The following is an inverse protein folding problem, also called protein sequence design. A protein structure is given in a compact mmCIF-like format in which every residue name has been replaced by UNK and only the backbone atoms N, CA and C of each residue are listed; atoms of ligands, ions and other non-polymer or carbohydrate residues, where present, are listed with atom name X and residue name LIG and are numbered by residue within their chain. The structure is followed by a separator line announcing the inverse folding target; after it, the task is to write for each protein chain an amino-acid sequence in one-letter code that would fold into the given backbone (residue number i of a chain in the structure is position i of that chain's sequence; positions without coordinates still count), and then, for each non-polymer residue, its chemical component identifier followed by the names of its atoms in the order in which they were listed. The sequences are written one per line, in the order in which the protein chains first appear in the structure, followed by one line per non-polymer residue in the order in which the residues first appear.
data_IF_822326187297
#
_entry.id   IF_822326187297
#
_cell.length_a   1.000
_cell.length_b   1.000
_cell.length_c   1.000
_cell.angle_alpha   90.00
_cell.angle_beta   90.00
_cell.angle_gamma   90.00
#
_symmetry.space_group_name_H-M   'P 1'
#
loop_
_entity.id
_entity.type
_entity.pdbx_description
1 polymer ?
2 water ?
#
# COMPACT_ATOMS: atom_id res chain seq x y z
N UNK A 23 -8.41 -14.23 -14.35
CA UNK A 23 -8.88 -14.55 -12.97
C UNK A 23 -9.67 -13.37 -12.40
N UNK A 24 -10.68 -13.68 -11.58
CA UNK A 24 -11.58 -12.67 -11.01
C UNK A 24 -11.75 -12.83 -9.48
N UNK A 25 -11.29 -11.84 -8.68
CA UNK A 25 -10.72 -10.53 -9.03
C UNK A 25 -9.27 -10.58 -9.49
N UNK A 26 -8.90 -9.62 -10.34
CA UNK A 26 -7.55 -9.45 -10.81
C UNK A 26 -6.85 -8.62 -9.74
N UNK A 27 -5.79 -9.18 -9.15
CA UNK A 27 -5.05 -8.52 -8.08
C UNK A 27 -3.77 -7.91 -8.60
N UNK A 28 -3.67 -6.60 -8.43
CA UNK A 28 -2.47 -5.86 -8.82
C UNK A 28 -1.77 -5.38 -7.56
N UNK A 29 -0.54 -5.84 -7.37
CA UNK A 29 0.27 -5.43 -6.24
C UNK A 29 1.13 -4.26 -6.64
N UNK A 30 1.19 -3.26 -5.76
CA UNK A 30 1.97 -2.07 -6.06
C UNK A 30 2.80 -1.79 -4.84
N UNK A 31 4.12 -1.83 -5.02
CA UNK A 31 5.01 -1.63 -3.91
C UNK A 31 5.98 -0.52 -4.26
N UNK A 32 6.97 -0.32 -3.41
CA UNK A 32 7.86 0.84 -3.46
C UNK A 32 8.06 1.39 -2.06
N UNK A 33 9.02 2.28 -1.90
CA UNK A 33 9.24 2.90 -0.59
C UNK A 33 8.09 3.84 -0.26
N UNK A 34 8.03 4.27 0.98
CA UNK A 34 7.01 5.23 1.38
C UNK A 34 7.23 6.54 0.63
N UNK A 35 6.14 7.14 0.17
CA UNK A 35 6.17 8.36 -0.64
C UNK A 35 6.85 8.19 -2.02
N UNK A 36 6.95 6.94 -2.50
CA UNK A 36 7.50 6.66 -3.84
C UNK A 36 6.58 7.14 -4.92
N UNK A 37 5.29 7.14 -4.61
CA UNK A 37 4.26 7.35 -5.59
C UNK A 37 3.38 6.13 -5.74
N UNK A 38 3.71 5.04 -5.05
CA UNK A 38 2.86 3.85 -5.11
C UNK A 38 1.39 4.18 -4.82
N UNK A 39 1.16 5.12 -3.91
CA UNK A 39 -0.22 5.41 -3.56
C UNK A 39 -0.82 6.50 -4.44
N UNK A 40 -0.02 7.47 -4.87
CA UNK A 40 -0.49 8.47 -5.82
C UNK A 40 -0.90 7.83 -7.14
N UNK A 41 -0.15 6.80 -7.55
CA UNK A 41 -0.40 6.08 -8.79
C UNK A 41 -1.76 5.36 -8.74
N UNK A 42 -2.01 4.62 -7.66
CA UNK A 42 -3.30 3.97 -7.44
C UNK A 42 -4.48 4.93 -7.43
N UNK A 43 -4.33 6.05 -6.73
CA UNK A 43 -5.34 7.11 -6.69
C UNK A 43 -5.58 7.67 -8.07
N UNK A 44 -4.50 7.90 -8.81
CA UNK A 44 -4.62 8.40 -10.17
C UNK A 44 -5.37 7.40 -11.05
N UNK A 45 -5.02 6.12 -10.93
CA UNK A 45 -5.71 5.04 -11.66
C UNK A 45 -7.24 5.00 -11.41
N UNK A 46 -7.63 5.09 -10.13
CA UNK A 46 -9.03 5.18 -9.73
C UNK A 46 -9.74 6.40 -10.32
N UNK A 47 -9.07 7.55 -10.28
CA UNK A 47 -9.60 8.81 -10.78
C UNK A 47 -9.89 8.74 -12.28
N UNK A 48 -8.89 8.30 -13.05
CA UNK A 48 -9.00 8.19 -14.51
C UNK A 48 -10.05 7.15 -14.92
N UNK A 49 -10.13 6.06 -14.17
CA UNK A 49 -11.21 5.09 -14.36
C UNK A 49 -12.59 5.64 -13.99
N UNK A 50 -12.64 6.77 -13.27
CA UNK A 50 -13.91 7.36 -12.82
C UNK A 50 -14.45 6.74 -11.54
N UNK A 51 -13.76 5.71 -11.04
CA UNK A 51 -14.18 4.93 -9.87
C UNK A 51 -14.22 5.68 -8.54
N UNK A 52 -13.50 6.79 -8.43
CA UNK A 52 -13.49 7.54 -7.18
C UNK A 52 -14.74 8.43 -7.02
N UNK A 53 -15.56 8.48 -8.06
CA UNK A 53 -16.84 9.21 -8.04
C UNK A 53 -18.02 8.26 -7.85
N UNK A 54 -17.76 7.13 -7.20
CA UNK A 54 -18.74 6.07 -7.00
C UNK A 54 -18.65 5.61 -5.54
N UNK A 55 -19.80 5.50 -4.87
CA UNK A 55 -19.86 4.97 -3.50
C UNK A 55 -19.13 3.63 -3.42
N UNK A 56 -18.43 3.42 -2.31
CA UNK A 56 -17.67 2.19 -2.07
C UNK A 56 -18.34 0.90 -2.58
N UNK A 57 -19.61 0.70 -2.21
CA UNK A 57 -20.33 -0.55 -2.52
C UNK A 57 -20.61 -0.81 -4.01
N UNK A 58 -20.55 0.25 -4.82
CA UNK A 58 -20.87 0.15 -6.23
C UNK A 58 -19.63 0.03 -7.09
N UNK A 59 -18.46 0.06 -6.46
CA UNK A 59 -17.20 0.09 -7.20
C UNK A 59 -16.80 -1.25 -7.79
N UNK A 60 -16.22 -1.21 -8.98
CA UNK A 60 -15.65 -2.40 -9.61
C UNK A 60 -14.14 -2.47 -9.38
N UNK A 61 -13.53 -1.31 -9.15
CA UNK A 61 -12.11 -1.23 -8.82
C UNK A 61 -11.90 -0.63 -7.42
N UNK A 62 -11.07 -1.29 -6.62
CA UNK A 62 -10.85 -0.90 -5.23
C UNK A 62 -9.36 -0.71 -4.93
N UNK A 63 -9.02 0.26 -4.06
CA UNK A 63 -7.64 0.37 -3.52
C UNK A 63 -7.54 -0.17 -2.08
N UNK A 64 -6.58 -1.05 -1.85
CA UNK A 64 -6.32 -1.57 -0.52
C UNK A 64 -4.88 -1.23 -0.09
N UNK A 65 -4.72 -0.48 1.00
CA UNK A 65 -3.38 -0.17 1.52
C UNK A 65 -2.96 -1.12 2.63
N UNK A 66 -1.72 -1.56 2.54
CA UNK A 66 -1.11 -2.36 3.58
C UNK A 66 -1.15 -1.67 4.95
N UNK A 67 -1.10 -0.34 4.97
CA UNK A 67 -1.07 0.38 6.26
C UNK A 67 -2.38 0.34 7.06
N UNK A 68 -3.44 -0.17 6.45
CA UNK A 68 -4.64 -0.49 7.20
C UNK A 68 -4.40 -1.69 8.12
N UNK A 69 -3.34 -2.44 7.85
CA UNK A 69 -3.03 -3.66 8.60
C UNK A 69 -1.91 -3.56 9.64
N UNK A 70 -1.50 -2.33 9.98
CA UNK A 70 -0.61 -2.15 11.14
C UNK A 70 -1.26 -2.75 12.38
N UNK A 71 -0.44 -3.34 13.24
CA UNK A 71 -0.91 -3.91 14.50
C UNK A 71 -1.34 -2.82 15.48
N UNK A 72 -2.27 -3.17 16.37
CA UNK A 72 -2.57 -2.36 17.54
C UNK A 72 -1.37 -2.53 18.48
N UNK A 73 -0.79 -1.42 18.92
CA UNK A 73 0.37 -1.49 19.80
C UNK A 73 -0.02 -1.77 21.24
N UNK A 74 0.83 -2.51 21.94
CA UNK A 74 0.72 -2.70 23.39
C UNK A 74 1.07 -1.38 24.06
N UNK A 75 0.74 -1.27 25.35
CA UNK A 75 1.03 -0.09 26.14
C UNK A 75 2.47 0.40 25.95
N UNK A 76 3.42 -0.54 25.92
CA UNK A 76 4.82 -0.18 25.92
C UNK A 76 5.45 -0.03 24.53
N UNK A 77 4.87 -0.67 23.52
CA UNK A 77 5.28 -0.40 22.15
C UNK A 77 4.82 1.01 21.79
N UNK A 78 3.66 1.39 22.32
CA UNK A 78 3.10 2.72 22.16
C UNK A 78 4.00 3.78 22.80
N UNK A 79 4.50 3.47 24.00
CA UNK A 79 5.42 4.34 24.73
C UNK A 79 6.76 4.50 24.00
N UNK A 80 7.15 3.47 23.25
CA UNK A 80 8.34 3.54 22.41
C UNK A 80 8.06 4.45 21.21
N UNK A 81 6.86 4.33 20.66
CA UNK A 81 6.46 5.11 19.49
C UNK A 81 6.42 6.62 19.71
N UNK A 82 5.99 7.06 20.90
CA UNK A 82 5.93 8.49 21.23
C UNK A 82 7.34 9.05 21.32
N UNK A 83 8.24 8.26 21.90
CA UNK A 83 9.65 8.60 21.98
C UNK A 83 10.42 8.17 20.72
N UNK A 84 9.67 7.96 19.63
CA UNK A 84 10.22 7.69 18.29
C UNK A 84 11.05 6.43 18.10
N UNK A 85 10.94 5.49 19.04
CA UNK A 85 11.78 4.28 19.06
C UNK A 85 11.05 2.99 18.68
N UNK A 86 10.05 3.08 17.80
CA UNK A 86 9.34 1.90 17.31
C UNK A 86 9.39 1.79 15.79
N UNK A 87 9.81 0.63 15.30
CA UNK A 87 10.04 0.43 13.86
C UNK A 87 8.79 0.04 13.07
N UNK A 88 8.20 1.04 12.42
CA UNK A 88 7.02 0.84 11.59
C UNK A 88 7.33 0.31 10.18
N UNK A 89 8.60 0.10 9.88
CA UNK A 89 8.99 -0.40 8.55
C UNK A 89 9.50 -1.85 8.53
N UNK A 90 9.43 -2.50 9.70
CA UNK A 90 9.77 -3.92 9.84
C UNK A 90 8.51 -4.72 9.48
N UNK A 91 8.65 -5.85 8.76
CA UNK A 91 7.51 -6.74 8.48
C UNK A 91 6.67 -7.13 9.71
N UNK A 92 7.31 -7.22 10.88
CA UNK A 92 6.62 -7.56 12.13
C UNK A 92 5.72 -6.42 12.58
N UNK A 93 5.84 -5.25 11.96
CA UNK A 93 4.99 -4.12 12.34
C UNK A 93 3.57 -4.33 11.84
N UNK A 94 3.41 -5.28 10.92
CA UNK A 94 2.14 -5.54 10.25
C UNK A 94 1.45 -6.78 10.75
N UNK A 95 0.14 -6.67 10.88
CA UNK A 95 -0.69 -7.80 11.23
C UNK A 95 -0.84 -8.67 9.99
N UNK A 96 0.13 -9.56 9.79
CA UNK A 96 0.22 -10.30 8.54
C UNK A 96 -0.88 -11.34 8.40
N UNK A 97 -1.21 -11.99 9.50
CA UNK A 97 -2.27 -12.96 9.50
C UNK A 97 -3.59 -12.36 9.01
N UNK A 98 -3.98 -11.23 9.59
CA UNK A 98 -5.17 -10.51 9.17
C UNK A 98 -5.09 -10.10 7.68
N UNK A 99 -3.95 -9.55 7.28
CA UNK A 99 -3.75 -9.15 5.89
C UNK A 99 -4.00 -10.33 4.94
N UNK A 100 -3.31 -11.43 5.20
CA UNK A 100 -3.39 -12.64 4.39
C UNK A 100 -4.81 -13.22 4.30
N UNK A 101 -5.54 -13.25 5.41
CA UNK A 101 -6.89 -13.80 5.41
C UNK A 101 -7.85 -12.90 4.68
N UNK A 102 -7.69 -11.60 4.88
CA UNK A 102 -8.47 -10.60 4.15
C UNK A 102 -8.30 -10.77 2.64
N UNK A 103 -7.06 -10.85 2.19
CA UNK A 103 -6.78 -11.03 0.77
C UNK A 103 -7.32 -12.35 0.25
N UNK A 104 -7.14 -13.40 1.05
CA UNK A 104 -7.59 -14.75 0.70
C UNK A 104 -9.12 -14.80 0.55
N UNK A 105 -9.81 -13.90 1.25
CA UNK A 105 -11.26 -13.76 1.09
C UNK A 105 -11.66 -12.90 -0.11
N UNK A 106 -10.90 -11.82 -0.36
CA UNK A 106 -11.10 -10.98 -1.54
C UNK A 106 -10.97 -11.81 -2.83
N UNK A 107 -9.89 -12.57 -2.90
CA UNK A 107 -9.62 -13.53 -3.98
C UNK A 107 -10.77 -14.53 -4.16
N UNK A 108 -11.30 -15.04 -3.06
CA UNK A 108 -12.45 -15.94 -3.12
C UNK A 108 -13.76 -15.24 -3.48
N UNK A 109 -13.68 -13.94 -3.81
CA UNK A 109 -14.83 -13.13 -4.22
C UNK A 109 -15.83 -12.77 -3.12
N UNK A 110 -15.34 -12.59 -1.90
CA UNK A 110 -16.20 -12.30 -0.75
C UNK A 110 -16.11 -10.85 -0.27
N UNK A 111 -17.14 -10.41 0.43
CA UNK A 111 -17.14 -9.14 1.14
C UNK A 111 -16.26 -9.26 2.38
N UNK A 112 -15.38 -8.28 2.56
CA UNK A 112 -14.48 -8.26 3.72
C UNK A 112 -14.61 -6.97 4.53
N UNK A 113 -14.24 -7.05 5.80
CA UNK A 113 -14.16 -5.88 6.64
C UNK A 113 -12.70 -5.55 6.80
N UNK A 114 -12.41 -4.26 6.81
CA UNK A 114 -11.05 -3.81 6.78
C UNK A 114 -10.88 -2.67 7.81
N UNK A 115 -9.78 -2.71 8.60
CA UNK A 115 -9.57 -1.70 9.64
C UNK A 115 -9.17 -0.35 9.06
N UNK A 116 -9.27 0.70 9.87
CA UNK A 116 -8.65 1.99 9.58
C UNK A 116 -7.64 2.28 10.69
N UNK A 117 -6.45 2.73 10.30
CA UNK A 117 -5.38 2.99 11.25
C UNK A 117 -5.20 4.49 11.47
N UNK A 118 -5.05 4.89 12.73
CA UNK A 118 -4.80 6.27 13.09
C UNK A 118 -3.30 6.46 13.32
N UNK A 119 -2.65 7.15 12.39
CA UNK A 119 -1.20 7.39 12.43
C UNK A 119 -0.74 8.16 13.67
N UNK A 120 -1.55 9.13 14.10
CA UNK A 120 -1.22 9.95 15.27
C UNK A 120 -1.35 9.15 16.57
N UNK A 121 -2.49 8.47 16.76
CA UNK A 121 -2.75 7.72 18.00
C UNK A 121 -2.25 6.27 17.94
N UNK A 122 -1.38 5.99 16.96
CA UNK A 122 -0.84 4.65 16.69
C UNK A 122 -1.80 3.50 17.07
N UNK A 123 -3.08 3.68 16.74
CA UNK A 123 -4.12 2.71 17.07
C UNK A 123 -5.06 2.49 15.90
N UNK A 124 -5.94 1.52 16.07
CA UNK A 124 -6.89 1.12 15.05
C UNK A 124 -8.24 1.73 15.42
N UNK A 125 -8.90 2.37 14.45
CA UNK A 125 -10.14 3.10 14.72
C UNK A 125 -11.34 2.19 15.04
N UNK A 126 -12.31 2.71 15.84
CA UNK A 126 -13.51 1.95 16.20
C UNK A 126 -14.17 1.23 15.02
N UNK A 127 -14.45 1.94 13.93
CA UNK A 127 -15.24 1.35 12.84
C UNK A 127 -14.37 0.79 11.72
N UNK A 128 -14.85 -0.29 11.09
CA UNK A 128 -14.18 -0.91 9.96
C UNK A 128 -14.79 -0.41 8.65
N UNK A 129 -14.08 -0.63 7.55
CA UNK A 129 -14.56 -0.29 6.22
C UNK A 129 -14.98 -1.56 5.49
N UNK A 130 -16.12 -1.49 4.82
CA UNK A 130 -16.65 -2.63 4.09
C UNK A 130 -16.19 -2.58 2.63
N UNK A 131 -15.54 -3.66 2.19
CA UNK A 131 -15.09 -3.78 0.82
C UNK A 131 -15.91 -4.88 0.15
N UNK A 132 -16.69 -4.49 -0.85
CA UNK A 132 -17.51 -5.43 -1.61
C UNK A 132 -16.69 -6.00 -2.76
N UNK A 133 -17.07 -7.19 -3.27
CA UNK A 133 -16.33 -7.82 -4.35
C UNK A 133 -16.01 -6.83 -5.47
N UNK A 134 -14.75 -6.80 -5.88
CA UNK A 134 -14.32 -5.97 -7.00
C UNK A 134 -13.88 -6.85 -8.17
N UNK A 135 -13.80 -6.27 -9.36
CA UNK A 135 -13.21 -6.95 -10.52
C UNK A 135 -11.70 -6.79 -10.49
N UNK A 136 -11.26 -5.63 -9.99
CA UNK A 136 -9.84 -5.34 -9.85
C UNK A 136 -9.57 -4.80 -8.45
N UNK A 137 -8.49 -5.31 -7.85
CA UNK A 137 -8.00 -4.82 -6.55
C UNK A 137 -6.57 -4.31 -6.71
N UNK A 138 -6.39 -3.04 -6.35
CA UNK A 138 -5.07 -2.44 -6.28
C UNK A 138 -4.61 -2.53 -4.83
N UNK A 139 -3.65 -3.41 -4.58
CA UNK A 139 -3.11 -3.57 -3.25
C UNK A 139 -1.72 -2.92 -3.15
N UNK A 140 -1.63 -1.80 -2.44
CA UNK A 140 -0.37 -1.07 -2.31
C UNK A 140 0.22 -1.08 -0.92
N UNK A 141 1.55 -1.04 -0.86
CA UNK A 141 2.26 -0.96 0.40
C UNK A 141 3.74 -1.25 0.27
N UNK A 142 4.49 -0.87 1.31
CA UNK A 142 5.93 -1.01 1.33
C UNK A 142 6.38 -2.47 1.30
N UNK A 143 5.56 -3.38 1.81
CA UNK A 143 6.00 -4.76 2.00
C UNK A 143 5.11 -5.83 1.38
N UNK A 144 4.30 -5.46 0.40
CA UNK A 144 3.32 -6.39 -0.17
C UNK A 144 3.94 -7.54 -0.99
N UNK A 145 5.25 -7.46 -1.26
CA UNK A 145 5.95 -8.56 -1.95
C UNK A 145 6.87 -9.35 -1.03
N UNK A 146 6.96 -8.92 0.23
CA UNK A 146 7.86 -9.54 1.20
C UNK A 146 7.59 -11.02 1.40
N UNK A 147 6.36 -11.38 1.71
CA UNK A 147 6.08 -12.79 1.98
C UNK A 147 5.51 -13.45 0.74
N UNK A 148 6.03 -14.63 0.44
CA UNK A 148 5.64 -15.42 -0.72
C UNK A 148 4.14 -15.73 -0.80
N UNK A 149 3.51 -15.98 0.34
CA UNK A 149 2.07 -16.27 0.38
C UNK A 149 1.31 -15.15 -0.32
N UNK A 150 1.53 -13.91 0.12
CA UNK A 150 0.85 -12.75 -0.45
C UNK A 150 1.34 -12.52 -1.87
N UNK A 151 2.66 -12.54 -2.03
CA UNK A 151 3.31 -12.30 -3.31
C UNK A 151 2.70 -13.10 -4.47
N UNK A 152 2.55 -14.41 -4.27
CA UNK A 152 2.00 -15.31 -5.29
C UNK A 152 0.52 -15.08 -5.62
N UNK A 153 -0.14 -14.23 -4.85
CA UNK A 153 -1.55 -13.91 -5.09
C UNK A 153 -1.73 -12.87 -6.21
N UNK A 154 -0.67 -12.15 -6.57
CA UNK A 154 -0.78 -11.08 -7.56
C UNK A 154 -0.73 -11.57 -9.00
N UNK A 155 -1.64 -11.04 -9.81
CA UNK A 155 -1.61 -11.29 -11.24
C UNK A 155 -0.60 -10.35 -11.90
N UNK A 156 -0.45 -9.16 -11.33
CA UNK A 156 0.49 -8.17 -11.83
C UNK A 156 1.18 -7.55 -10.64
N UNK A 157 2.51 -7.47 -10.69
CA UNK A 157 3.29 -6.84 -9.63
C UNK A 157 4.02 -5.61 -10.14
N UNK A 158 3.68 -4.47 -9.56
CA UNK A 158 4.30 -3.19 -9.91
C UNK A 158 5.14 -2.71 -8.76
N UNK A 159 6.21 -2.00 -9.10
CA UNK A 159 7.09 -1.40 -8.13
C UNK A 159 7.36 0.01 -8.61
N UNK A 160 7.03 0.99 -7.78
CA UNK A 160 7.25 2.38 -8.12
C UNK A 160 8.60 2.75 -7.53
N UNK A 161 9.56 2.98 -8.42
CA UNK A 161 10.96 3.21 -8.04
C UNK A 161 11.29 4.70 -8.08
N UNK A 162 11.53 5.25 -6.90
CA UNK A 162 11.82 6.66 -6.70
C UNK A 162 12.99 6.77 -5.72
N UNK A 163 13.97 7.61 -6.05
CA UNK A 163 15.17 7.75 -5.23
C UNK A 163 14.82 8.15 -3.81
N UNK A 164 15.60 7.62 -2.87
CA UNK A 164 15.38 7.84 -1.44
C UNK A 164 15.34 9.30 -1.05
N UNK A 165 16.28 10.10 -1.57
CA UNK A 165 16.29 11.53 -1.25
C UNK A 165 15.00 12.24 -1.69
N UNK A 166 14.44 11.83 -2.83
CA UNK A 166 13.19 12.39 -3.32
C UNK A 166 12.03 11.97 -2.43
N UNK A 167 11.99 10.70 -2.07
CA UNK A 167 10.99 10.16 -1.16
C UNK A 167 11.04 10.83 0.21
N UNK A 168 12.24 10.99 0.76
CA UNK A 168 12.40 11.65 2.05
C UNK A 168 11.88 13.09 2.05
N UNK A 169 12.05 13.81 0.95
CA UNK A 169 11.53 15.19 0.86
C UNK A 169 9.99 15.25 0.88
N UNK A 170 9.35 14.35 0.13
CA UNK A 170 7.88 14.24 0.15
C UNK A 170 7.42 13.79 1.53
N UNK A 171 8.02 12.72 2.04
CA UNK A 171 7.75 12.21 3.38
C UNK A 171 7.89 13.28 4.46
N UNK A 172 8.97 14.05 4.40
CA UNK A 172 9.23 15.14 5.34
C UNK A 172 8.15 16.21 5.26
N UNK A 173 7.81 16.61 4.04
CA UNK A 173 6.79 17.63 3.81
C UNK A 173 5.43 17.19 4.33
N UNK A 174 5.10 15.92 4.08
CA UNK A 174 3.82 15.35 4.50
C UNK A 174 3.74 15.19 6.03
N UNK A 175 4.89 14.94 6.66
CA UNK A 175 4.95 14.68 8.11
C UNK A 175 5.06 15.90 9.02
N UNK A 176 5.16 17.09 8.44
CA UNK A 176 5.22 18.33 9.22
C UNK A 176 3.83 18.74 9.73
N UNK A 177 2.78 18.21 9.09
CA UNK A 177 1.40 18.60 9.39
C UNK A 177 0.93 18.06 10.74
N UNK A 181 7.20 16.57 14.61
CA UNK A 181 8.34 17.49 14.69
C UNK A 181 9.47 17.07 13.76
N UNK A 182 10.02 18.05 13.04
CA UNK A 182 11.06 17.85 12.02
C UNK A 182 12.25 16.99 12.47
N UNK A 183 12.87 17.37 13.59
CA UNK A 183 14.05 16.68 14.12
C UNK A 183 13.81 15.21 14.42
N UNK A 184 12.64 14.89 14.99
CA UNK A 184 12.30 13.50 15.30
C UNK A 184 11.93 12.71 14.05
N UNK A 185 11.27 13.36 13.09
CA UNK A 185 11.03 12.76 11.77
C UNK A 185 12.36 12.29 11.18
N UNK A 186 13.36 13.16 11.22
CA UNK A 186 14.66 12.87 10.63
C UNK A 186 15.42 11.78 11.38
N UNK A 187 15.48 11.90 12.70
CA UNK A 187 16.09 10.87 13.55
C UNK A 187 15.44 9.50 13.35
N UNK A 188 14.12 9.45 13.32
CA UNK A 188 13.43 8.18 13.12
C UNK A 188 13.68 7.57 11.73
N UNK A 189 13.78 8.43 10.72
CA UNK A 189 14.07 7.97 9.36
C UNK A 189 15.49 7.38 9.24
N UNK A 190 16.46 8.04 9.88
CA UNK A 190 17.85 7.62 9.92
C UNK A 190 18.07 6.30 10.66
N UNK A 191 17.41 6.16 11.80
CA UNK A 191 17.58 5.00 12.67
C UNK A 191 16.77 3.79 12.19
N UNK A 192 15.54 4.04 11.72
CA UNK A 192 14.59 2.96 11.49
C UNK A 192 14.09 2.80 10.06
N UNK A 193 13.69 3.91 9.43
CA UNK A 193 13.05 3.82 8.12
C UNK A 193 14.06 3.40 7.07
N UNK A 194 15.19 4.12 7.00
CA UNK A 194 16.20 3.84 6.00
C UNK A 194 16.74 2.40 6.08
N UNK A 195 17.29 1.98 7.24
CA UNK A 195 17.75 0.59 7.36
C UNK A 195 16.69 -0.45 6.97
N UNK A 196 15.46 -0.28 7.45
CA UNK A 196 14.39 -1.25 7.17
C UNK A 196 13.93 -1.24 5.70
N UNK A 197 13.91 -0.06 5.08
CA UNK A 197 13.60 0.01 3.66
C UNK A 197 14.63 -0.79 2.88
N UNK A 198 15.89 -0.59 3.22
CA UNK A 198 17.00 -1.26 2.54
C UNK A 198 17.08 -2.77 2.79
N UNK A 199 16.78 -3.20 4.01
CA UNK A 199 16.81 -4.62 4.32
C UNK A 199 15.57 -5.38 3.81
N UNK A 200 14.39 -4.78 3.92
CA UNK A 200 13.14 -5.53 3.69
C UNK A 200 12.40 -5.16 2.40
N UNK A 201 12.38 -3.87 2.08
CA UNK A 201 11.52 -3.38 1.00
C UNK A 201 12.22 -3.39 -0.35
N UNK A 202 13.41 -2.81 -0.40
CA UNK A 202 14.17 -2.69 -1.65
C UNK A 202 14.49 -4.04 -2.30
N UNK A 203 14.96 -5.04 -1.52
CA UNK A 203 15.18 -6.36 -2.10
C UNK A 203 13.96 -6.97 -2.80
N UNK A 204 12.75 -6.55 -2.44
CA UNK A 204 11.53 -7.09 -3.08
C UNK A 204 11.28 -6.53 -4.48
N UNK A 205 12.09 -5.56 -4.89
CA UNK A 205 12.02 -5.02 -6.25
C UNK A 205 12.20 -6.13 -7.31
N UNK A 206 13.04 -7.12 -7.00
CA UNK A 206 13.32 -8.22 -7.92
C UNK A 206 12.06 -9.02 -8.32
N UNK A 207 10.98 -8.90 -7.54
CA UNK A 207 9.72 -9.60 -7.86
C UNK A 207 8.81 -8.81 -8.79
N UNK A 208 9.13 -7.53 -9.01
CA UNK A 208 8.29 -6.67 -9.81
C UNK A 208 8.26 -7.17 -11.24
N UNK A 209 7.08 -7.15 -11.86
CA UNK A 209 6.98 -7.43 -13.28
C UNK A 209 7.37 -6.19 -14.06
N UNK A 210 6.95 -5.04 -13.54
CA UNK A 210 7.06 -3.78 -14.23
C UNK A 210 7.48 -2.76 -13.20
N UNK A 211 8.53 -2.00 -13.53
CA UNK A 211 9.01 -0.95 -12.66
C UNK A 211 8.55 0.41 -13.20
N UNK A 212 7.92 1.18 -12.33
CA UNK A 212 7.41 2.48 -12.73
C UNK A 212 8.25 3.52 -12.05
N UNK A 213 9.04 4.26 -12.84
CA UNK A 213 9.87 5.27 -12.21
C UNK A 213 9.07 6.52 -11.85
N UNK A 214 9.52 7.21 -10.81
CA UNK A 214 9.03 8.56 -10.44
C UNK A 214 7.74 8.64 -9.61
N UNK A 215 6.63 8.09 -10.12
CA UNK A 215 5.35 8.19 -9.43
C UNK A 215 4.21 8.68 -10.32
N UNK A 216 3.42 9.61 -9.79
CA UNK A 216 2.26 10.18 -10.51
C UNK A 216 2.65 11.04 -11.73
N UNK A 217 3.88 11.54 -11.75
CA UNK A 217 4.43 12.28 -12.90
C UNK A 217 4.36 11.44 -14.18
N UNK A 218 4.46 10.13 -14.03
CA UNK A 218 4.55 9.18 -15.12
C UNK A 218 3.17 8.84 -15.70
N UNK A 219 2.57 9.78 -16.43
CA UNK A 219 1.24 9.57 -17.02
C UNK A 219 1.16 8.45 -18.04
N UNK A 220 2.18 8.30 -18.87
CA UNK A 220 2.23 7.20 -19.81
C UNK A 220 2.17 5.83 -19.10
N UNK A 221 2.92 5.65 -18.02
CA UNK A 221 2.82 4.40 -17.26
C UNK A 221 1.42 4.18 -16.71
N UNK A 222 0.85 5.21 -16.09
CA UNK A 222 -0.51 5.11 -15.50
C UNK A 222 -1.53 4.65 -16.54
N UNK A 223 -1.54 5.35 -17.68
CA UNK A 223 -2.42 5.05 -18.81
C UNK A 223 -2.29 3.64 -19.36
N UNK A 224 -1.07 3.13 -19.39
CA UNK A 224 -0.85 1.76 -19.78
C UNK A 224 -1.61 0.80 -18.84
N UNK A 225 -1.47 1.02 -17.54
CA UNK A 225 -2.15 0.20 -16.54
C UNK A 225 -3.67 0.41 -16.56
N UNK A 226 -4.09 1.67 -16.68
CA UNK A 226 -5.51 2.01 -16.82
C UNK A 226 -6.15 1.30 -18.03
N UNK A 227 -5.48 1.34 -19.18
CA UNK A 227 -5.93 0.61 -20.37
C UNK A 227 -6.02 -0.91 -20.12
N UNK A 228 -5.02 -1.48 -19.46
CA UNK A 228 -5.06 -2.90 -19.13
C UNK A 228 -6.27 -3.23 -18.25
N UNK A 229 -6.50 -2.40 -17.23
CA UNK A 229 -7.67 -2.55 -16.36
C UNK A 229 -9.01 -2.42 -17.12
N UNK A 230 -9.06 -1.51 -18.08
CA UNK A 230 -10.27 -1.34 -18.88
C UNK A 230 -10.56 -2.53 -19.77
N UNK A 231 -9.50 -3.18 -20.28
CA UNK A 231 -9.66 -4.42 -21.03
C UNK A 231 -10.28 -5.52 -20.15
N UNK A 232 -9.82 -5.61 -18.90
CA UNK A 232 -10.36 -6.56 -17.93
C UNK A 232 -11.85 -6.29 -17.64
N UNK A 233 -12.17 -5.05 -17.26
CA UNK A 233 -13.56 -4.62 -17.05
C UNK A 233 -14.47 -4.74 -18.28
N UNK A 234 -13.93 -4.50 -19.47
CA UNK A 234 -14.70 -4.63 -20.72
C UNK A 234 -14.83 -6.07 -21.16
N UNK A 235 -13.98 -6.93 -20.59
CA UNK A 235 -13.96 -8.34 -20.94
C UNK A 235 -13.24 -8.59 -22.25
N UNK A 236 -12.28 -7.73 -22.57
CA UNK A 236 -11.40 -7.90 -23.73
C UNK A 236 -10.24 -8.87 -23.45
N UNK A 237 -10.28 -9.50 -22.27
CA UNK A 237 -9.45 -10.66 -21.92
C UNK A 237 -10.13 -11.54 -20.87
#
# INVERSE_FOLDING_TARGET
MHHHHHHSSGVDLGTENLYFQSMRPFLIGVSGGTASGKSTVCEKIMELLGQNEVEQRQRKVVILSQDRFYKVLTAEQKAKALKGQYNFDHPDAFDNDLMHRTLKNIVEGKTVEVPTYDFVTHSRLPETTVVYPADVVLFEGILVFYSQEIRDMFHLRLFVDTDSDVRLSRRVLRDVRRGRDLEQILTQYTTFVKPAFEEFCLPTKKYADVIIPRGVDNMVAINLIVQHIQDILNGDICKWHRGGS
#
